data_IF_067828825751
#
_entry.id   IF_067828825751
#
_cell.length_a   1.000
_cell.length_b   1.000
_cell.length_c   1.000
_cell.angle_alpha   90.00
_cell.angle_beta   90.00
_cell.angle_gamma   90.00
#
_symmetry.space_group_name_H-M   'P 1'
#
loop_
_entity.id
_entity.type
_entity.pdbx_description
1 polymer ?
#
# COMPACT_ATOMS: atom_id res chain seq x y z
N UNK A 1 -24.42 -5.46 -9.62
CA UNK A 1 -23.56 -6.29 -10.97
C UNK A 1 -22.35 -6.61 -10.02
N UNK A 2 -22.10 -7.68 -10.14
CA UNK A 2 -20.75 -8.13 -9.41
C UNK A 2 -19.50 -8.22 -10.48
N UNK A 3 -18.59 -6.84 -9.67
CA UNK A 3 -17.74 -6.24 -10.29
C UNK A 3 -16.52 -7.63 -10.58
N UNK A 4 -16.66 -8.75 -11.01
CA UNK A 4 -15.79 -9.88 -11.38
C UNK A 4 -15.10 -9.42 -12.42
N UNK A 5 -13.66 -9.96 -12.48
CA UNK A 5 -12.78 -9.38 -13.57
C UNK A 5 -13.24 -10.35 -15.06
N UNK A 6 -13.22 -9.83 -16.15
CA UNK A 6 -13.25 -10.48 -17.09
C UNK A 6 -12.71 -11.51 -17.53
N UNK A 7 -11.00 -11.54 -16.46
CA UNK A 7 -9.93 -12.45 -16.50
C UNK A 7 -9.76 -12.58 -15.39
N UNK A 8 -10.04 -14.23 -15.27
CA UNK A 8 -10.25 -14.72 -13.69
C UNK A 8 -9.48 -16.55 -13.91
N UNK A 9 -9.02 -17.08 -13.11
CA UNK A 9 -8.53 -18.29 -12.80
C UNK A 9 -9.83 -19.44 -12.88
N UNK A 10 -9.55 -20.31 -13.57
CA UNK A 10 -10.80 -20.81 -14.04
C UNK A 10 -11.82 -21.69 -12.78
N UNK A 11 -10.34 -22.24 -11.97
CA UNK A 11 -10.83 -23.01 -10.62
C UNK A 11 -11.80 -21.94 -9.51
N UNK A 12 -11.76 -20.73 -9.74
CA UNK A 12 -12.33 -20.49 -8.90
C UNK A 12 -13.34 -19.53 -9.58
N UNK A 13 -14.90 -20.01 -8.73
CA UNK A 13 -16.05 -19.61 -9.47
C UNK A 13 -17.11 -18.74 -8.67
N UNK A 14 -16.79 -18.95 -7.88
CA UNK A 14 -17.76 -17.75 -6.23
C UNK A 14 -17.81 -16.52 -6.53
N UNK A 15 -18.15 -15.79 -5.53
CA UNK A 15 -18.82 -13.99 -6.06
C UNK A 15 -17.66 -13.23 -5.65
N UNK A 16 -17.16 -12.10 -6.45
CA UNK A 16 -16.40 -11.18 -5.14
C UNK A 16 -17.56 -10.48 -4.35
N UNK A 17 -16.99 -10.58 -3.14
CA UNK A 17 -17.81 -9.61 -1.92
C UNK A 17 -17.08 -8.14 -2.29
N UNK A 18 -17.54 -7.63 -2.03
CA UNK A 18 -18.14 -5.67 -2.13
C UNK A 18 -18.09 -5.41 -0.55
N UNK A 19 -16.97 -4.72 -0.03
CA UNK A 19 -16.75 -4.41 1.14
C UNK A 19 -16.25 -3.36 1.55
N UNK A 20 -16.08 -2.06 2.53
CA UNK A 20 -15.95 -1.04 2.95
C UNK A 20 -14.36 -1.47 3.68
N UNK A 21 -13.27 -0.60 3.00
CA UNK A 21 -12.10 -0.57 4.21
C UNK A 21 -12.32 -1.03 5.24
N UNK A 22 -13.19 0.07 6.27
CA UNK A 22 -13.70 0.15 7.82
C UNK A 22 -14.02 -1.23 7.87
N UNK A 23 -15.11 -2.19 7.10
CA UNK A 23 -15.32 -3.68 7.49
C UNK A 23 -14.28 -4.67 7.58
N UNK A 24 -13.38 -4.39 6.88
CA UNK A 24 -11.98 -5.45 6.41
C UNK A 24 -10.97 -4.77 6.84
N UNK A 25 -10.62 -3.84 7.53
CA UNK A 25 -9.37 -3.40 8.07
C UNK A 25 -9.40 -2.60 9.70
N UNK A 26 -8.32 -2.70 10.22
CA UNK A 26 -7.99 -1.16 11.08
C UNK A 26 -6.80 -0.31 10.72
N UNK A 27 -8.16 0.97 10.38
CA UNK A 27 -6.92 2.07 10.24
C UNK A 27 -6.03 2.52 10.99
N UNK A 28 -4.73 3.29 11.15
CA UNK A 28 -3.72 3.83 11.74
C UNK A 28 -3.19 4.66 11.17
N UNK A 29 -2.07 5.30 11.82
CA UNK A 29 -1.18 6.62 11.48
C UNK A 29 -0.09 6.26 11.74
N UNK A 30 1.44 6.44 10.93
CA UNK A 30 2.57 6.43 11.11
C UNK A 30 2.78 7.29 11.95
N UNK A 31 4.10 7.52 12.72
CA UNK A 31 4.36 8.48 14.08
C UNK A 31 5.98 9.11 13.28
N UNK A 32 6.03 9.98 13.55
CA UNK A 32 6.56 11.41 13.12
C UNK A 32 8.57 10.76 13.19
N UNK A 33 8.71 10.55 11.54
CA UNK A 33 10.17 10.24 11.35
C UNK A 33 10.78 11.43 10.43
N UNK A 34 11.39 12.46 10.86
CA UNK A 34 11.80 13.38 9.46
C UNK A 34 12.65 12.95 8.88
N UNK A 35 13.06 13.57 7.86
CA UNK A 35 14.64 13.22 6.58
C UNK A 35 15.70 13.42 7.43
N UNK A 36 15.78 14.46 7.99
CA UNK A 36 17.10 14.67 8.51
C UNK A 36 17.23 13.81 9.41
N UNK A 37 16.31 13.00 10.28
CA UNK A 37 16.66 11.80 11.18
C UNK A 37 17.03 10.22 10.40
N UNK A 38 17.36 10.51 9.02
CA UNK A 38 17.83 9.57 8.77
C UNK A 38 19.02 9.23 9.19
N UNK A 39 19.50 7.72 9.83
CA UNK A 39 20.79 7.59 9.23
C UNK A 39 21.20 6.08 8.79
N UNK A 40 22.74 5.94 8.46
CA UNK A 40 23.25 4.90 7.60
C UNK A 40 22.98 3.67 8.43
N UNK A 41 22.64 3.31 10.22
CA UNK A 41 22.55 2.90 10.84
C UNK A 41 21.18 2.55 11.75
N UNK A 42 20.99 1.83 12.37
CA UNK A 42 20.01 1.60 13.35
C UNK A 42 19.02 0.77 12.77
N UNK A 43 17.47 1.22 13.01
CA UNK A 43 16.32 0.29 12.94
C UNK A 43 15.56 1.03 11.06
N UNK A 44 15.29 0.03 10.58
CA UNK A 44 14.41 -0.09 9.08
C UNK A 44 13.05 0.88 9.00
N UNK A 45 13.26 1.67 8.14
CA UNK A 45 11.72 3.03 8.57
C UNK A 45 11.28 3.19 6.92
N UNK A 46 10.33 3.50 6.86
CA UNK A 46 9.81 4.19 5.64
C UNK A 46 8.89 5.33 5.88
N UNK A 47 9.29 5.99 4.99
CA UNK A 47 8.82 7.57 5.20
C UNK A 47 8.12 7.67 4.17
N UNK A 48 7.11 8.43 4.42
CA UNK A 48 5.81 8.54 3.03
C UNK A 48 6.05 9.06 1.70
N UNK A 49 7.38 10.15 1.76
CA UNK A 49 8.21 10.69 0.61
C UNK A 49 8.64 9.36 -0.74
N UNK A 50 8.99 8.36 0.34
CA UNK A 50 9.43 7.15 -0.65
C UNK A 50 8.91 6.01 -0.63
N UNK A 51 7.00 6.16 -0.82
CA UNK A 51 6.42 5.67 -1.66
C UNK A 51 6.51 6.33 -3.63
N UNK A 52 7.03 7.46 -3.32
CA UNK A 52 7.24 7.83 -4.66
C UNK A 52 8.01 7.83 -4.77
N UNK A 53 9.35 8.34 -4.25
CA UNK A 53 10.18 8.04 -5.25
C UNK A 53 10.96 6.96 -5.49
N UNK A 54 10.77 5.69 -3.87
CA UNK A 54 11.93 4.42 -3.73
C UNK A 54 11.13 3.66 -4.44
N UNK A 55 9.80 3.45 -3.59
CA UNK A 55 9.38 2.13 -3.64
C UNK A 55 8.10 2.17 -4.77
N UNK A 56 8.83 1.62 -6.38
CA UNK A 56 7.83 1.66 -7.51
C UNK A 56 6.93 0.45 -7.64
N UNK A 57 7.54 -0.48 -7.05
CA UNK A 57 6.55 -1.72 -7.24
C UNK A 57 5.40 -1.86 -5.81
N UNK A 58 4.16 -2.07 -6.03
CA UNK A 58 3.17 -2.31 -4.82
C UNK A 58 3.33 -3.30 -3.67
N UNK A 59 4.55 -4.04 -4.01
CA UNK A 59 4.99 -4.79 -2.81
C UNK A 59 5.99 -4.32 -2.40
N UNK A 60 6.94 -4.00 -1.10
CA UNK A 60 7.94 -3.29 -0.77
C UNK A 60 8.60 -4.68 -0.92
N UNK A 61 9.81 -4.69 -1.55
CA UNK A 61 10.96 -5.61 -1.19
C UNK A 61 11.86 -6.01 -1.01
N UNK A 62 12.36 -4.69 -0.32
CA UNK A 62 13.32 -4.33 0.90
C UNK A 62 13.13 -2.91 1.61
N UNK A 63 13.56 -2.92 2.46
CA UNK A 63 13.88 -1.36 3.13
C UNK A 63 15.05 -0.71 2.91
N UNK A 64 15.08 0.49 2.48
CA UNK A 64 16.48 1.15 2.28
C UNK A 64 16.63 2.30 3.42
N UNK A 65 16.00 2.62 4.15
CA UNK A 65 16.01 3.28 5.08
C UNK A 65 16.20 3.24 6.23
N UNK A 66 16.99 3.77 7.19
CA UNK A 66 17.11 3.66 8.42
C UNK A 66 16.74 4.65 9.67
N UNK A 67 16.88 4.59 10.72
CA UNK A 67 17.31 5.90 11.77
C UNK A 67 17.52 5.29 13.12
N UNK A 68 18.20 5.91 13.86
CA UNK A 68 18.82 5.62 15.13
C UNK A 68 17.90 6.16 16.17
N UNK A 69 16.94 7.31 16.16
CA UNK A 69 16.46 7.95 16.74
C UNK A 69 15.75 6.62 18.02
N UNK A 70 15.15 7.52 19.46
CA UNK A 70 14.53 6.84 20.05
C UNK A 70 12.83 6.36 19.88
N UNK A 71 12.91 4.95 19.38
CA UNK A 71 11.69 4.09 18.50
C UNK A 71 10.70 3.72 19.92
N UNK A 72 10.54 4.24 20.57
CA UNK A 72 9.75 3.19 22.12
C UNK A 72 8.87 3.78 21.43
N UNK A 73 8.27 5.07 21.10
CA UNK A 73 6.55 5.71 20.78
C UNK A 73 6.50 5.37 19.31
N UNK A 74 7.42 4.97 18.56
CA UNK A 74 6.98 4.61 17.22
C UNK A 74 6.33 3.73 16.32
N UNK A 75 5.72 4.03 15.55
CA UNK A 75 4.80 3.19 14.98
C UNK A 75 5.31 1.62 13.97
N UNK A 76 5.13 0.80 14.52
CA UNK A 76 5.68 -0.47 13.57
C UNK A 76 5.25 -1.07 12.66
N UNK A 77 4.85 -1.51 11.53
CA UNK A 77 4.36 -2.50 10.68
C UNK A 77 4.16 -4.23 11.33
N UNK A 78 3.21 -4.19 10.91
CA UNK A 78 2.78 -5.92 10.82
C UNK A 78 2.78 -6.46 9.38
N UNK A 79 3.45 -7.41 9.23
CA UNK A 79 3.68 -8.04 7.81
C UNK A 79 2.07 -8.08 7.00
N UNK A 80 2.06 -7.86 5.95
CA UNK A 80 0.67 -8.01 5.16
C UNK A 80 -0.17 -6.29 5.63
N UNK A 81 0.59 -5.26 6.19
CA UNK A 81 0.09 -3.97 6.31
C UNK A 81 -0.09 -3.33 5.25
N UNK A 82 -1.17 -2.38 4.33
CA UNK A 82 -0.80 -1.64 3.03
C UNK A 82 -0.91 -0.05 3.64
N UNK A 83 0.37 0.31 3.22
CA UNK A 83 0.49 1.98 3.76
C UNK A 83 0.26 2.61 2.35
N UNK A 84 -0.45 3.99 2.61
CA UNK A 84 -0.71 5.04 1.85
C UNK A 84 -0.32 6.47 2.35
N UNK A 85 0.38 7.42 1.41
CA UNK A 85 0.45 8.75 2.28
C UNK A 85 -0.54 9.39 2.65
N UNK A 86 -0.59 10.20 3.52
CA UNK A 86 -1.32 11.00 4.23
C UNK A 86 -1.13 12.71 3.13
N UNK A 87 -0.02 12.74 2.40
CA UNK A 87 0.19 14.13 1.97
C UNK A 87 0.83 13.63 0.35
N UNK A 88 0.40 14.49 -0.32
CA UNK A 88 1.03 14.58 -1.73
C UNK A 88 0.54 15.65 -2.45
N UNK A 89 0.96 15.67 -3.90
CA UNK A 89 0.82 17.13 -4.54
C UNK A 89 -0.04 17.24 -5.60
N UNK A 90 -0.58 15.79 -5.86
CA UNK A 90 -1.99 15.62 -6.74
C UNK A 90 -2.98 14.20 -5.75
N UNK A 91 -3.87 14.28 -5.86
CA UNK A 91 -5.18 13.82 -5.59
C UNK A 91 -4.85 12.10 -6.53
N UNK A 92 -4.04 12.45 -7.36
CA UNK A 92 -4.28 11.03 -8.08
C UNK A 92 -2.58 10.87 -7.50
N UNK A 93 -1.43 11.38 -7.06
CA UNK A 93 -0.52 10.54 -6.50
C UNK A 93 -0.29 10.49 -5.51
N UNK A 94 -1.37 10.57 -4.57
CA UNK A 94 -1.51 10.67 -3.03
C UNK A 94 -2.36 9.18 -3.19
N UNK A 95 -2.80 8.58 -3.94
CA UNK A 95 -3.83 7.45 -4.03
C UNK A 95 -2.71 6.08 -4.22
N UNK A 96 -1.48 6.22 -3.71
CA UNK A 96 -0.35 5.09 -3.71
C UNK A 96 -0.44 4.54 -2.38
N UNK A 97 -0.72 3.61 -3.09
CA UNK A 97 -0.74 2.33 -2.26
C UNK A 97 0.17 1.23 -2.19
N UNK A 98 1.07 0.95 -1.09
CA UNK A 98 2.19 -0.46 -1.14
C UNK A 98 1.69 -1.44 0.03
N UNK A 99 2.28 -2.75 -0.23
CA UNK A 99 2.02 -3.68 0.91
C UNK A 99 3.55 -3.73 1.54
N UNK A 100 3.44 -3.99 2.66
CA UNK A 100 4.73 -3.99 3.76
C UNK A 100 5.18 -5.12 3.95
N UNK A 101 5.42 -6.40 3.47
CA UNK A 101 5.39 -7.56 3.80
C UNK A 101 6.48 -8.27 5.01
N UNK A 102 7.16 -6.89 5.90
CA UNK A 102 7.61 -7.13 7.05
C UNK A 102 7.42 -6.65 8.05
N UNK A 103 7.21 -7.33 9.51
CA UNK A 103 7.16 -6.84 10.28
C UNK A 103 7.99 -6.07 10.62
N UNK A 104 8.05 -5.57 12.44
CA UNK A 104 8.28 -4.19 12.77
C UNK A 104 9.59 -3.00 12.12
N UNK A 105 9.26 -3.09 10.94
CA UNK A 105 9.49 -2.06 10.41
C UNK A 105 8.79 -0.87 11.13
N UNK A 106 9.56 0.77 11.10
CA UNK A 106 9.03 1.91 11.78
C UNK A 106 8.87 2.52 10.66
N UNK A 107 7.01 3.40 10.69
CA UNK A 107 6.49 3.80 9.81
C UNK A 107 6.34 5.20 10.09
N UNK A 108 7.10 5.74 9.54
CA UNK A 108 6.63 7.65 9.61
C UNK A 108 5.79 8.16 9.78
N UNK A 109 5.86 9.41 9.60
CA UNK A 109 4.64 10.31 9.83
C UNK A 109 4.00 10.40 8.57
N UNK A 110 2.66 10.83 7.92
CA UNK A 110 1.97 11.04 7.33
C UNK A 110 2.08 9.72 6.27
N UNK A 111 1.88 8.51 6.89
CA UNK A 111 1.47 7.41 6.51
C UNK A 111 0.34 7.58 7.16
N UNK A 112 -1.03 6.42 6.27
CA UNK A 112 -1.79 5.70 6.70
C UNK A 112 -1.68 4.38 6.45
N UNK A 113 -1.79 3.57 7.74
CA UNK A 113 -1.56 2.00 7.96
C UNK A 113 -2.73 1.46 7.58
N UNK A 114 -3.13 0.48 7.22
CA UNK A 114 -4.88 -0.46 6.50
C UNK A 114 -3.81 -1.35 7.26
N UNK A 115 -4.72 -1.95 8.38
CA UNK A 115 -3.57 -3.49 8.54
C UNK A 115 -5.41 -4.43 8.55
N UNK A 116 -4.98 -5.18 7.84
CA UNK A 116 -6.22 -5.92 6.99
C UNK A 116 -6.49 -7.16 7.93
N UNK A 117 -7.73 -7.57 7.72
CA UNK A 117 -8.53 -8.77 8.62
C UNK A 117 -8.60 -9.90 7.94
N UNK A 118 -8.03 -11.00 7.79
CA UNK A 118 -7.63 -11.85 7.35
C UNK A 118 -7.90 -11.63 5.22
N UNK A 119 -7.61 -10.62 4.81
CA UNK A 119 -7.09 -10.37 3.50
C UNK A 119 -6.18 -10.22 2.86
N UNK A 120 -5.67 -10.67 1.56
CA UNK A 120 -4.08 -10.11 1.23
C UNK A 120 -3.46 -8.56 1.12
N UNK A 121 -2.70 -8.25 2.02
CA UNK A 121 -2.48 -6.57 1.42
C UNK A 121 -1.77 -6.42 0.11
N UNK A 122 -1.05 -7.34 -0.92
CA UNK A 122 -0.40 -7.48 -2.20
C UNK A 122 -1.45 -7.12 -2.93
N UNK A 123 -2.47 -8.10 -2.96
CA UNK A 123 -3.81 -8.24 -3.60
C UNK A 123 -4.23 -6.73 -3.03
N UNK A 124 -4.52 -5.96 -2.12
CA UNK A 124 -5.01 -4.98 -1.53
C UNK A 124 -4.12 -3.66 -2.46
N UNK A 125 -3.16 -4.05 -2.22
CA UNK A 125 -2.12 -2.63 -2.77
C UNK A 125 -1.96 -2.66 -4.43
N UNK A 126 -2.35 -4.16 -5.18
CA UNK A 126 -2.86 -3.95 -6.44
C UNK A 126 -4.26 -3.33 -6.45
N UNK A 127 -5.04 -3.46 -6.00
CA UNK A 127 -6.74 -3.14 -6.35
C UNK A 127 -6.47 -1.57 -5.83
N UNK A 128 -6.32 -1.15 -5.28
CA UNK A 128 -6.02 0.44 -4.69
C UNK A 128 -5.63 1.01 -5.46
N UNK A 129 -4.55 0.41 -6.18
CA UNK A 129 -3.68 1.49 -7.16
C UNK A 129 -4.21 1.21 -8.49
N UNK A 130 -5.03 0.43 -9.02
CA UNK A 130 -5.74 0.27 -10.16
C UNK A 130 -6.99 0.37 -9.72
N UNK A 131 -7.71 -0.44 -10.12
CA UNK A 131 -9.35 -0.34 -10.04
C UNK A 131 -10.30 1.06 -9.01
N UNK A 132 -9.49 1.41 -7.60
CA UNK A 132 -9.72 2.01 -6.68
C UNK A 132 -9.11 3.19 -6.38
N UNK A 133 -7.83 3.65 -8.03
CA UNK A 133 -7.10 4.53 -7.31
C UNK A 133 -8.05 5.90 -7.63
N UNK A 134 -9.01 5.90 -8.56
CA UNK A 134 -9.84 7.10 -8.49
C UNK A 134 -10.70 6.99 -7.63
N UNK A 135 -10.92 6.16 -7.04
CA UNK A 135 -11.95 6.46 -5.76
C UNK A 135 -11.45 7.15 -4.49
N UNK A 136 -10.06 6.66 -4.26
CA UNK A 136 -9.13 7.53 -3.33
C UNK A 136 -8.65 9.04 -3.59
N UNK A 137 -8.81 9.32 -4.85
CA UNK A 137 -8.36 10.80 -4.98
C UNK A 137 -9.87 11.45 -4.94
N UNK A 138 -10.92 10.97 -5.47
CA UNK A 138 -11.87 11.65 -5.25
C UNK A 138 -12.41 12.17 -3.76
N UNK A 139 -11.93 11.54 -3.15
CA UNK A 139 -11.98 11.60 -1.15
C UNK A 139 -11.06 12.62 -0.54
N UNK A 140 -9.51 12.69 -1.66
CA UNK A 140 -8.69 13.48 -1.23
C UNK A 140 -8.98 14.76 -1.19
N UNK A 141 -8.28 16.13 0.26
CA UNK A 141 -8.85 17.00 0.02
C UNK A 141 -7.78 17.93 0.18
N UNK A 142 -7.85 19.08 -0.23
CA UNK A 142 -6.68 20.38 -0.63
C UNK A 142 -6.67 20.51 -1.85
N UNK A 143 -5.93 21.95 -2.36
CA UNK A 143 -5.66 22.39 -3.51
C UNK A 143 -4.05 22.37 -4.02
N UNK A 144 -3.27 23.08 -2.95
CA UNK A 144 -1.54 22.95 -3.45
C UNK A 144 -1.13 22.21 -2.56
N UNK A 145 -1.49 21.41 -1.83
CA UNK A 145 -1.23 20.28 -0.83
C UNK A 145 -2.22 19.47 -0.55
N UNK A 146 -2.39 18.26 -1.13
CA UNK A 146 -3.36 17.25 -0.90
C UNK A 146 -3.50 16.39 0.44
N UNK A 147 -4.25 16.01 0.81
CA UNK A 147 -4.81 15.08 2.15
C UNK A 147 -5.48 14.25 1.89
N UNK A 148 -5.04 12.86 2.10
CA UNK A 148 -6.01 11.77 2.42
C UNK A 148 -6.03 11.39 3.98
N UNK A 149 -7.47 11.27 4.66
CA UNK A 149 -7.51 11.17 5.68
C UNK A 149 -8.21 9.72 6.27
N UNK A 150 -7.30 9.00 7.40
CA UNK A 150 -8.10 7.88 7.46
C UNK A 150 -9.81 7.67 7.15
N UNK A 151 -10.29 8.36 7.57
CA UNK A 151 -11.96 8.27 7.91
C UNK A 151 -12.07 8.45 6.55
N UNK A 152 -11.98 9.04 5.43
CA UNK A 152 -12.30 8.94 3.96
C UNK A 152 -11.59 7.77 3.61
N UNK A 153 -10.82 6.43 3.82
CA UNK A 153 -10.22 5.53 2.82
C UNK A 153 -11.20 4.32 3.62
N UNK A 154 -11.70 4.62 4.80
CA UNK A 154 -12.84 3.82 5.62
C UNK A 154 -13.62 3.84 4.38
N UNK A 155 -14.46 4.50 3.72
CA UNK A 155 -15.13 4.64 2.87
C UNK A 155 -14.61 4.05 1.46
N UNK A 156 -13.86 3.82 1.31
CA UNK A 156 -13.08 2.78 -0.14
C UNK A 156 -14.21 1.47 -0.54
N UNK A 157 -14.44 1.41 -1.33
CA UNK A 157 -15.54 -0.06 -1.35
C UNK A 157 -14.25 -0.96 -2.01
N UNK A 158 -14.01 -1.86 -1.95
CA UNK A 158 -13.06 -2.99 -2.02
C UNK A 158 -14.13 -4.22 -2.52
N UNK A 159 -13.37 -4.76 -3.48
CA UNK A 159 -13.93 -6.27 -4.45
C UNK A 159 -12.78 -7.63 -3.79
N UNK A 160 -13.55 -8.44 -3.21
CA UNK A 160 -12.67 -9.16 -2.70
C UNK A 160 -13.29 -10.65 -2.74
N UNK A 161 -12.72 -11.14 -3.29
CA UNK A 161 -12.26 -13.07 -3.74
C UNK A 161 -11.97 -13.70 -2.28
N UNK A 162 -12.29 -14.89 -2.55
CA UNK A 162 -11.54 -16.06 -1.57
C UNK A 162 -10.44 -15.37 -1.33
N UNK A 163 -9.47 -15.58 0.08
CA UNK A 163 -8.16 -15.26 0.54
C UNK A 163 -6.98 -16.18 -0.55
N UNK A 164 -7.69 -17.23 -1.05
CA UNK A 164 -6.90 -18.34 -1.76
C UNK A 164 -6.38 -17.70 -3.61
N UNK A 165 -7.34 -16.84 -4.03
CA UNK A 165 -7.63 -16.22 -4.99
C UNK A 165 -7.14 -14.49 -5.10
N UNK A 166 -7.30 -14.30 -3.76
CA UNK A 166 -6.60 -12.92 -3.74
C UNK A 166 -5.19 -13.32 -3.86
N UNK A 167 -4.37 -14.73 -3.10
CA UNK A 167 -3.11 -14.70 -2.67
C UNK A 167 -2.63 -14.98 -4.54
N UNK A 168 -2.90 -16.09 -5.25
CA UNK A 168 -3.03 -16.45 -6.50
C UNK A 168 -2.98 -15.33 -7.63
N UNK A 169 -3.33 -14.10 -7.53
CA UNK A 169 -3.90 -13.11 -8.20
C UNK A 169 -2.65 -11.98 -7.92
N UNK A 170 -2.44 -11.74 -7.05
CA UNK A 170 -0.84 -11.06 -6.48
C UNK A 170 0.26 -11.92 -7.12
N UNK A 171 0.35 -13.09 -6.69
CA UNK A 171 1.52 -13.51 -7.03
C UNK A 171 1.62 -13.87 -8.45
N UNK A 172 0.90 -13.57 -9.42
CA UNK A 172 0.67 -13.34 -10.69
C UNK A 172 1.22 -11.82 -11.33
N UNK A 173 0.43 -10.96 -10.89
CA UNK A 173 1.00 -9.34 -10.67
C UNK A 173 2.69 -9.19 -10.49
N UNK A 174 2.57 -9.67 -9.17
CA UNK A 174 4.25 -9.31 -8.77
C UNK A 174 5.45 -10.11 -9.65
N UNK A 175 4.68 -11.73 -10.10
CA UNK A 175 6.05 -12.41 -11.60
C UNK A 175 5.74 -10.94 -12.47
N UNK A 176 5.00 -10.50 -13.25
CA UNK A 176 4.90 -9.56 -14.05
C UNK A 176 5.61 -8.41 -13.98
N UNK A 177 5.15 -7.69 -12.54
CA UNK A 177 5.83 -6.78 -12.26
C UNK A 177 7.88 -7.03 -12.00
N UNK A 178 8.09 -7.90 -11.43
CA UNK A 178 9.43 -8.52 -11.65
C UNK A 178 10.02 -8.88 -12.87
N UNK A 179 9.44 -9.38 -14.29
CA UNK A 179 9.57 -9.32 -15.07
C UNK A 179 9.93 -8.17 -15.95
N UNK A 180 8.99 -6.85 -15.92
CA UNK A 180 9.12 -5.77 -16.42
C UNK A 180 10.25 -5.31 -15.89
N UNK A 181 10.46 -5.29 -14.81
CA UNK A 181 11.57 -4.95 -14.05
C UNK A 181 12.64 -4.89 -14.53
N UNK A 182 12.80 -6.11 -14.87
CA UNK A 182 14.24 -6.98 -15.31
C UNK A 182 14.38 -6.61 -16.86
N UNK A 183 12.92 -6.67 -17.86
CA UNK A 183 13.41 -6.23 -19.45
C UNK A 183 13.97 -4.45 -18.97
N UNK A 184 12.92 -3.71 -18.06
CA UNK A 184 13.79 -2.39 -17.75
C UNK A 184 14.99 -1.88 -18.13
N UNK A 185 15.47 -3.00 -17.09
CA UNK A 185 17.38 -3.20 -17.04
C UNK A 185 18.19 -3.41 -17.65
N UNK A 186 17.62 -4.19 -18.54
CA UNK A 186 18.03 -4.85 -20.33
C UNK A 186 18.11 -3.69 -21.01
N UNK A 187 17.32 -2.96 -20.93
CA UNK A 187 17.21 -2.03 -22.17
C UNK A 187 17.93 -0.83 -21.47
N UNK A 188 18.27 -0.25 -20.38
CA UNK A 188 18.88 0.99 -19.90
C UNK A 188 20.47 0.67 -20.19
N UNK A 189 20.71 -0.64 -20.39
CA UNK A 189 22.52 -1.08 -20.50
C UNK A 189 23.10 -1.18 -22.09
#
# INVERSE_FOLDING_TARGET
MCDVPPLRFPEFVGEWKVEQLDSIATLSKGVGISKEQLSEEGEPCILYGELYTKYKSEIIKQIESKTDIDCSKLKRSKANDVIIPCSGETAVDIATARCVPFDNILLGGDLNIISLHQYDGAFMSYQLNGKRKFDIAKVAQGVSVVHLYGEHLKTIKTYNPSLQEQCKIAKLLSLLDERIATQNKVIEK
#
